data_IF_012189881467
#
_entry.id   IF_012189881467
#
_cell.length_a   1.000
_cell.length_b   1.000
_cell.length_c   1.000
_cell.angle_alpha   90.00
_cell.angle_beta   90.00
_cell.angle_gamma   90.00
#
_symmetry.space_group_name_H-M   'P 1'
#
loop_
_entity.id
_entity.type
_entity.pdbx_description
1 polymer ?
#
# COMPACT_ATOMS: atom_id res chain seq x y z
N UNK A 1 6.28 11.38 -21.24
CA UNK A 1 4.85 10.51 -20.08
C UNK A 1 3.85 11.29 -20.01
N UNK A 2 2.62 11.11 -20.27
CA UNK A 2 1.41 12.02 -20.42
C UNK A 2 1.18 12.53 -19.10
N UNK A 3 0.62 13.68 -19.11
CA UNK A 3 -0.10 14.01 -17.41
C UNK A 3 -1.16 13.35 -17.22
N UNK A 4 -2.06 13.02 -18.35
CA UNK A 4 -3.21 12.32 -17.83
C UNK A 4 -2.93 11.27 -16.82
N UNK A 5 -1.93 10.22 -17.70
CA UNK A 5 -1.12 9.10 -17.08
C UNK A 5 -0.47 9.54 -15.53
N UNK A 6 0.25 10.71 -15.68
CA UNK A 6 0.73 10.98 -14.10
C UNK A 6 -0.38 11.20 -13.00
N UNK A 7 -1.63 12.02 -13.20
CA UNK A 7 -2.33 12.19 -12.52
C UNK A 7 -3.57 11.29 -11.92
N UNK A 8 -3.72 10.12 -12.91
CA UNK A 8 -4.34 9.22 -12.62
C UNK A 8 -3.62 8.19 -11.92
N UNK A 9 -2.38 8.36 -11.78
CA UNK A 9 -1.37 7.78 -10.61
C UNK A 9 -1.09 8.36 -9.25
N UNK A 10 -1.51 9.34 -9.54
CA UNK A 10 -1.35 10.45 -8.12
C UNK A 10 -2.57 10.02 -6.96
N UNK A 11 -4.12 9.95 -7.86
CA UNK A 11 -5.43 9.74 -7.24
C UNK A 11 -5.35 7.82 -6.83
N UNK A 12 -4.70 7.54 -7.82
CA UNK A 12 -4.44 5.88 -6.97
C UNK A 12 -4.19 5.63 -6.03
N UNK A 13 -2.42 6.33 -6.08
CA UNK A 13 -1.93 6.25 -4.69
C UNK A 13 -2.17 7.05 -3.74
N UNK A 14 -2.91 8.27 -3.47
CA UNK A 14 -3.27 8.64 -2.53
C UNK A 14 -4.65 7.77 -2.25
N UNK A 15 -5.75 6.97 -3.02
CA UNK A 15 -6.41 6.86 -2.47
C UNK A 15 -6.08 5.09 -2.13
N UNK A 16 -4.79 4.68 -2.26
CA UNK A 16 -4.62 3.63 -1.69
C UNK A 16 -3.84 4.33 -0.34
N UNK A 17 -2.99 5.49 0.12
CA UNK A 17 -2.93 5.68 0.97
C UNK A 17 -3.80 6.17 2.34
N UNK A 18 -5.38 6.40 1.64
CA UNK A 18 -6.37 6.83 2.15
C UNK A 18 -6.60 5.41 3.26
N UNK A 19 -6.80 4.44 1.85
CA UNK A 19 -7.31 3.35 2.64
C UNK A 19 -6.25 2.12 4.03
N UNK A 20 -4.75 2.64 3.75
CA UNK A 20 -3.82 2.18 4.88
C UNK A 20 -4.16 2.87 6.06
N UNK A 21 -4.41 4.45 5.65
CA UNK A 21 -4.80 4.72 7.25
C UNK A 21 -5.94 4.91 7.96
N UNK A 22 -6.53 4.37 7.00
CA UNK A 22 -8.09 4.09 8.20
C UNK A 22 -7.79 2.26 8.20
N UNK A 23 -7.30 2.06 7.98
CA UNK A 23 -7.13 0.45 8.12
C UNK A 23 -6.22 0.06 9.66
N UNK A 24 -4.92 1.06 9.55
CA UNK A 24 -4.25 1.24 10.70
C UNK A 24 -4.74 2.10 11.40
N UNK A 25 -6.16 3.13 11.06
CA UNK A 25 -6.66 3.57 12.60
C UNK A 25 -7.80 2.69 12.70
N UNK A 26 -8.70 1.68 12.05
CA UNK A 26 -9.62 0.85 12.62
C UNK A 26 -8.72 -0.44 13.88
N UNK A 27 -7.53 -0.91 13.24
CA UNK A 27 -6.83 -1.49 13.86
C UNK A 27 -6.47 -1.21 15.36
N UNK A 28 -5.58 -0.01 15.24
CA UNK A 28 -5.39 0.62 16.51
C UNK A 28 -6.76 0.95 17.52
N UNK A 29 -7.93 1.71 16.98
CA UNK A 29 -8.76 1.88 17.55
C UNK A 29 -9.27 0.25 18.19
N UNK A 30 -9.35 -0.86 17.93
CA UNK A 30 -9.51 -2.39 17.85
C UNK A 30 -9.01 -2.46 18.96
N UNK A 31 -7.95 -2.33 18.76
CA UNK A 31 -6.98 -3.11 19.55
C UNK A 31 -6.62 -2.37 20.87
N UNK A 32 -7.22 -1.01 20.91
CA UNK A 32 -7.26 0.00 22.52
C UNK A 32 -7.77 -0.66 23.72
N UNK A 33 -8.21 -1.97 23.45
CA UNK A 33 -8.42 -2.67 24.96
C UNK A 33 -7.77 -4.04 24.82
N UNK A 34 -7.02 -4.62 24.01
CA UNK A 34 -5.83 -5.76 24.52
C UNK A 34 -4.71 -4.90 25.20
N UNK A 35 -4.17 -5.93 25.83
CA UNK A 35 -3.00 -6.04 26.78
C UNK A 35 -1.42 -5.66 25.70
N UNK A 36 -0.30 -4.66 25.84
CA UNK A 36 0.36 -5.08 25.15
C UNK A 36 1.21 -6.15 25.23
N UNK A 37 1.01 -7.56 24.82
CA UNK A 37 2.13 -7.13 23.52
C UNK A 37 1.06 -7.51 21.90
N UNK A 38 -0.49 -7.95 22.30
CA UNK A 38 -0.99 -8.07 20.74
C UNK A 38 -1.73 -7.30 20.43
N UNK A 39 -1.28 -5.81 20.84
CA UNK A 39 -1.40 -4.44 20.77
C UNK A 39 -0.53 -4.39 19.17
N UNK A 40 0.53 -4.41 19.60
CA UNK A 40 1.79 -4.41 18.68
C UNK A 40 2.16 -5.27 17.63
N UNK A 41 1.49 -6.56 18.18
CA UNK A 41 1.59 -7.43 17.05
C UNK A 41 0.55 -7.42 16.18
N UNK A 42 -0.71 -6.66 15.67
CA UNK A 42 -1.58 -6.49 14.89
C UNK A 42 -0.99 -5.28 14.14
N UNK A 43 -0.52 -4.12 14.59
CA UNK A 43 0.27 -3.55 14.08
C UNK A 43 1.24 -3.48 12.95
N UNK A 44 2.47 -4.50 13.77
CA UNK A 44 3.47 -5.08 12.73
C UNK A 44 3.07 -6.00 11.63
N UNK A 45 1.64 -6.88 12.06
CA UNK A 45 1.24 -7.70 10.60
C UNK A 45 0.87 -6.69 10.05
N UNK A 46 -0.53 -5.31 10.16
CA UNK A 46 -0.83 -4.89 9.25
C UNK A 46 0.46 -4.51 8.70
N UNK A 47 1.75 -3.74 9.15
CA UNK A 47 2.57 -2.76 8.53
C UNK A 47 3.26 -4.07 7.38
N UNK A 48 3.45 -5.08 7.92
CA UNK A 48 4.23 -6.44 6.70
C UNK A 48 3.60 -6.44 5.93
N UNK A 49 1.99 -6.72 5.51
CA UNK A 49 1.21 -6.82 4.50
C UNK A 49 1.08 -5.85 4.19
N UNK A 50 1.10 -4.73 4.28
CA UNK A 50 1.24 -3.21 3.48
C UNK A 50 2.74 -3.30 3.00
N UNK A 51 3.58 -3.66 3.46
CA UNK A 51 5.04 -3.75 2.77
C UNK A 51 4.95 -4.35 1.68
N UNK A 52 4.81 -5.47 1.92
CA UNK A 52 4.73 -6.95 0.71
C UNK A 52 3.06 -6.43 0.04
N UNK A 53 2.04 -5.61 -0.01
CA UNK A 53 1.59 -5.20 -1.32
C UNK A 53 2.30 -4.08 -2.07
N UNK A 54 2.71 -3.07 -1.38
CA UNK A 54 3.29 -1.97 -1.80
C UNK A 54 4.72 -2.33 -2.91
N UNK A 55 5.29 -3.04 -2.23
CA UNK A 55 6.31 -4.27 -2.72
C UNK A 55 5.98 -4.84 -4.00
N UNK A 56 5.11 -6.05 -3.96
CA UNK A 56 4.39 -6.18 -5.35
C UNK A 56 3.49 -5.82 -6.60
N UNK A 57 3.07 -4.77 -5.60
CA UNK A 57 2.44 -3.64 -6.92
C UNK A 57 3.80 -2.57 -7.29
N UNK A 58 4.83 -2.21 -7.14
CA UNK A 58 5.84 -1.56 -7.55
C UNK A 58 6.60 -2.45 -8.23
N UNK A 59 6.76 -3.97 -8.02
CA UNK A 59 7.59 -4.91 -8.95
C UNK A 59 6.72 -5.26 -10.21
N UNK A 60 5.37 -5.35 -10.24
CA UNK A 60 4.34 -5.66 -11.27
C UNK A 60 4.31 -4.41 -12.18
N UNK A 61 4.72 -3.02 -11.83
CA UNK A 61 4.82 -2.42 -12.26
C UNK A 61 6.15 -1.95 -12.97
N UNK A 62 6.76 -1.91 -12.49
CA UNK A 62 8.39 -2.31 -13.38
C UNK A 62 8.38 -2.74 -14.22
N UNK A 63 7.97 -4.44 -13.72
CA UNK A 63 7.61 -5.63 -15.13
C UNK A 63 6.54 -5.10 -16.26
N UNK A 64 5.84 -4.44 -16.19
CA UNK A 64 4.92 -4.40 -17.16
C UNK A 64 5.24 -2.91 -18.02
N UNK A 65 6.11 -1.91 -17.21
CA UNK A 65 6.58 -0.75 -18.22
C UNK A 65 7.61 -1.35 -19.04
N UNK A 66 8.61 -2.27 -18.62
CA UNK A 66 9.67 -3.16 -19.34
C UNK A 66 9.15 -3.36 -19.73
N UNK A 67 8.66 -4.45 -20.14
CA UNK A 67 7.90 -5.57 -21.20
C UNK A 67 7.29 -4.48 -22.22
N UNK A 68 6.55 -2.99 -21.53
CA UNK A 68 5.65 -2.28 -22.58
C UNK A 68 7.19 -1.27 -23.76
N UNK A 69 8.26 -0.86 -22.85
CA UNK A 69 9.82 -0.29 -23.55
C UNK A 69 10.21 -1.32 -24.18
N UNK A 70 10.48 -2.36 -24.15
CA UNK A 70 10.95 -4.11 -24.64
C UNK A 70 10.40 -4.58 -25.60
N UNK A 71 9.05 -3.87 -26.31
CA UNK A 71 8.57 -4.12 -27.46
C UNK A 71 8.59 -3.29 -28.57
N UNK A 72 9.85 -2.91 -29.65
CA UNK A 72 9.84 -1.77 -30.70
C UNK A 72 8.20 -1.99 -31.60
#
# INVERSE_FOLDING_TARGET
MDIILAAVWIILTAGVFVIVAGAFYLIYKNARHEPAPYKWKHLFIALAIFSLLFTLFGGVLSIITNLQYGNP
#
